data_IF_143439972400
#
_entry.id   IF_143439972400
#
_cell.length_a   1.000
_cell.length_b   1.000
_cell.length_c   1.000
_cell.angle_alpha   90.00
_cell.angle_beta   90.00
_cell.angle_gamma   90.00
#
_symmetry.space_group_name_H-M   'P 1'
#
loop_
_entity.id
_entity.type
_entity.pdbx_description
1 polymer ?
#
# COMPACT_ATOMS: atom_id res chain seq x y z
N UNK A 1 3.11 -15.95 2.61
CA UNK A 1 2.21 -15.52 1.75
C UNK A 1 0.91 -15.90 2.25
N UNK A 2 -0.92 -15.20 1.76
CA UNK A 2 -1.43 -15.70 2.17
C UNK A 2 -2.01 -16.34 1.14
N UNK A 3 -2.83 -17.38 0.89
CA UNK A 3 -3.49 -18.31 0.05
C UNK A 3 -4.24 -17.99 -0.94
N UNK A 4 -4.39 -18.05 -2.14
CA UNK A 4 -4.71 -17.52 -3.47
C UNK A 4 -6.01 -18.78 -3.66
N UNK A 5 -5.90 -19.89 -3.23
CA UNK A 5 -6.91 -20.66 -3.79
C UNK A 5 -7.05 -21.46 -2.12
N UNK A 6 -8.47 -22.14 -1.86
CA UNK A 6 -8.49 -23.13 -0.26
C UNK A 6 -9.99 -24.06 -1.53
N UNK A 7 -8.92 -25.41 -0.88
CA UNK A 7 -9.63 -26.63 -1.68
C UNK A 7 -8.58 -27.87 -0.86
N UNK A 8 -9.10 -28.86 -1.85
CA UNK A 8 -8.51 -30.20 -0.98
C UNK A 8 -7.26 -30.59 -1.89
N UNK A 9 -6.48 -30.91 -1.56
CA UNK A 9 -4.66 -31.44 -2.22
C UNK A 9 -5.13 -31.77 -3.46
N UNK A 10 -6.00 -32.47 -3.96
CA UNK A 10 -6.25 -32.91 -5.27
C UNK A 10 -7.01 -31.84 -6.22
N UNK A 11 -7.43 -30.81 -5.42
CA UNK A 11 -8.04 -29.95 -6.66
C UNK A 11 -6.68 -28.95 -6.42
N UNK A 12 -5.89 -28.82 -5.56
CA UNK A 12 -4.63 -27.90 -5.98
C UNK A 12 -3.66 -28.34 -6.60
N UNK A 13 -3.20 -30.05 -6.78
CA UNK A 13 -2.57 -30.48 -7.84
C UNK A 13 -3.16 -30.11 -9.58
N UNK A 14 -4.75 -30.82 -9.66
CA UNK A 14 -4.93 -30.37 -10.96
C UNK A 14 -4.93 -28.50 -11.32
N UNK A 15 -5.01 -27.92 -10.74
CA UNK A 15 -5.13 -26.41 -10.51
C UNK A 15 -3.03 -25.90 -11.15
N UNK A 16 -2.28 -26.37 -10.18
CA UNK A 16 -1.09 -26.82 -10.52
C UNK A 16 -0.61 -27.14 -11.89
N UNK A 17 -1.24 -28.34 -12.26
CA UNK A 17 -0.94 -29.11 -13.70
C UNK A 17 -1.45 -27.61 -14.87
N UNK A 18 -2.74 -27.69 -14.35
CA UNK A 18 -3.25 -26.85 -15.26
C UNK A 18 -2.23 -25.33 -15.57
N UNK A 19 -2.41 -24.86 -14.33
CA UNK A 19 -1.44 -23.45 -14.62
C UNK A 19 0.05 -24.06 -15.17
N UNK A 20 0.73 -25.38 -15.20
CA UNK A 20 2.24 -25.65 -15.64
C UNK A 20 1.87 -25.41 -17.64
N UNK A 21 1.16 -26.18 -17.76
CA UNK A 21 0.49 -26.50 -19.18
C UNK A 21 0.37 -25.15 -19.98
N UNK A 22 -0.14 -24.27 -19.41
CA UNK A 22 -0.42 -22.70 -19.76
C UNK A 22 0.51 -22.34 -19.56
N UNK A 23 1.33 -22.27 -18.92
CA UNK A 23 2.65 -21.59 -18.75
C UNK A 23 4.06 -21.91 -19.87
N UNK A 24 4.03 -23.15 -20.08
CA UNK A 24 4.50 -24.08 -21.02
C UNK A 24 4.16 -23.37 -22.36
N UNK A 25 2.68 -23.19 -22.80
CA UNK A 25 2.59 -23.11 -24.23
C UNK A 25 2.44 -21.45 -24.37
N UNK A 26 2.71 -20.28 -23.17
CA UNK A 26 3.00 -19.37 -23.21
C UNK A 26 4.34 -19.12 -23.59
N UNK A 27 5.29 -20.24 -23.14
CA UNK A 27 6.75 -20.26 -23.35
C UNK A 27 7.12 -19.20 -22.59
N UNK A 28 6.59 -19.35 -21.21
CA UNK A 28 6.91 -18.17 -19.87
C UNK A 28 7.88 -19.50 -18.94
N UNK A 29 8.93 -20.05 -19.38
CA UNK A 29 9.57 -20.72 -19.01
C UNK A 29 9.98 -20.80 -16.72
N UNK A 30 10.35 -19.41 -16.62
CA UNK A 30 10.68 -19.49 -15.34
C UNK A 30 9.30 -19.93 -14.44
N UNK A 31 7.91 -19.42 -15.29
CA UNK A 31 6.62 -19.60 -14.36
C UNK A 31 6.60 -21.18 -13.97
N UNK A 32 6.67 -21.94 -15.23
CA UNK A 32 6.90 -23.54 -15.35
C UNK A 32 8.08 -23.84 -14.23
N UNK A 33 9.15 -23.17 -13.91
CA UNK A 33 10.09 -23.57 -12.62
C UNK A 33 9.28 -22.76 -11.12
N UNK A 34 8.29 -22.36 -11.39
CA UNK A 34 7.88 -22.07 -9.49
C UNK A 34 6.53 -23.07 -9.16
N UNK A 35 5.85 -23.00 -10.65
CA UNK A 35 5.31 -23.84 -10.41
C UNK A 35 4.99 -24.96 -9.94
N UNK A 36 6.40 -25.66 -10.80
CA UNK A 36 6.70 -27.27 -10.87
C UNK A 36 7.14 -27.24 -8.97
N UNK A 37 7.45 -25.99 -8.23
CA UNK A 37 8.41 -25.93 -7.19
C UNK A 37 6.68 -25.96 -6.20
N UNK A 38 6.11 -24.65 -6.90
CA UNK A 38 4.49 -24.65 -5.87
C UNK A 38 3.98 -26.15 -6.02
N UNK A 39 3.90 -27.03 -6.82
CA UNK A 39 3.24 -28.56 -6.80
C UNK A 39 4.08 -29.35 -6.14
N UNK A 40 5.68 -29.67 -6.32
CA UNK A 40 6.23 -30.15 -4.87
C UNK A 40 5.75 -29.88 -3.34
N UNK A 41 5.58 -28.54 -3.34
CA UNK A 41 5.12 -28.78 -1.93
C UNK A 41 3.91 -29.00 -1.52
N UNK A 42 2.84 -29.00 -2.73
CA UNK A 42 1.55 -29.60 -2.46
C UNK A 42 1.73 -30.92 -2.19
N UNK A 43 2.66 -31.66 -3.33
CA UNK A 43 2.64 -32.96 -3.25
C UNK A 43 3.21 -34.00 -1.74
N UNK A 44 4.08 -32.81 -1.23
CA UNK A 44 4.68 -33.39 -0.05
C UNK A 44 3.93 -32.96 1.36
N UNK A 45 3.02 -32.44 1.04
CA UNK A 45 1.30 -32.12 1.85
C UNK A 45 0.74 -32.96 2.51
N UNK A 46 0.95 -33.81 3.53
CA UNK A 46 -0.14 -35.10 4.10
C UNK A 46 -1.01 -34.29 5.00
N UNK A 47 -1.96 -33.54 4.60
CA UNK A 47 -3.11 -33.27 5.06
C UNK A 47 -4.23 -33.63 3.91
N UNK A 48 -5.14 -34.06 5.20
CA UNK A 48 -6.33 -34.70 4.33
C UNK A 48 -7.82 -33.49 4.01
N UNK A 49 -7.51 -32.61 4.69
CA UNK A 49 -8.62 -31.56 5.12
C UNK A 49 -8.42 -30.48 3.49
N UNK A 50 -9.39 -29.77 3.43
CA UNK A 50 -9.58 -28.62 2.87
C UNK A 50 -8.71 -28.02 3.94
N UNK A 51 -7.67 -26.62 2.85
CA UNK A 51 -7.37 -25.57 3.11
C UNK A 51 -6.54 -25.03 2.21
N UNK A 52 -5.78 -23.93 2.87
CA UNK A 52 -5.27 -22.36 1.60
C UNK A 52 -4.04 -23.03 0.92
N UNK A 53 -3.78 -22.83 -0.54
CA UNK A 53 -2.84 -22.91 -1.20
C UNK A 53 -2.49 -21.39 -1.67
N UNK A 54 -0.68 -21.43 -2.08
CA UNK A 54 -0.53 -20.60 -3.04
C UNK A 54 -0.54 -20.88 -4.05
N UNK A 55 -1.28 -20.30 -4.97
CA UNK A 55 -0.81 -21.13 -6.55
C UNK A 55 0.03 -19.73 -7.63
N UNK A 56 -0.67 -18.71 -7.56
CA UNK A 56 -0.76 -18.10 -8.84
C UNK A 56 -0.14 -16.54 -7.94
N UNK A 57 0.01 -16.34 -6.75
CA UNK A 57 0.37 -15.13 -6.78
C UNK A 57 0.03 -13.73 -6.86
N UNK A 58 -1.69 -14.08 -6.81
CA UNK A 58 -2.74 -13.06 -7.41
C UNK A 58 -2.42 -12.00 -6.44
N UNK A 59 -2.73 -10.44 -6.49
CA UNK A 59 -2.65 -9.68 -6.19
C UNK A 59 -3.55 -9.66 -4.71
N UNK A 60 -4.95 -9.80 -5.03
CA UNK A 60 -5.87 -10.21 -3.70
C UNK A 60 -5.15 -10.76 -2.28
N UNK A 61 -4.66 -11.57 -2.45
CA UNK A 61 -3.64 -12.18 -1.05
C UNK A 61 -3.31 -11.08 -0.40
N UNK A 62 -2.81 -10.02 -0.69
CA UNK A 62 -2.41 -8.29 -0.16
C UNK A 62 -4.21 -8.39 0.56
N UNK A 63 -4.60 -8.54 0.25
CA UNK A 63 -5.96 -7.45 1.12
C UNK A 63 -5.85 -7.70 2.42
N UNK A 64 -5.62 -9.01 2.79
CA UNK A 64 -5.79 -9.08 4.54
C UNK A 64 -4.77 -8.05 5.25
N UNK A 65 -3.77 -7.87 4.38
CA UNK A 65 -2.87 -6.08 4.48
C UNK A 65 -2.77 -5.34 4.62
N UNK A 66 -3.70 -4.76 3.28
CA UNK A 66 -4.86 -3.68 3.19
C UNK A 66 -5.58 -3.36 4.44
N UNK A 67 -6.42 -4.07 4.30
CA UNK A 67 -7.43 -4.27 5.76
C UNK A 67 -6.89 -3.95 7.28
N UNK A 68 -5.59 -4.57 7.29
CA UNK A 68 -4.54 -4.49 8.91
C UNK A 68 -5.55 -5.40 9.71
N UNK A 69 -5.99 -6.69 9.17
CA UNK A 69 -6.36 -8.14 9.94
C UNK A 69 -5.72 -8.92 10.00
N UNK A 70 -4.69 -8.92 8.82
CA UNK A 70 -3.37 -9.61 8.98
C UNK A 70 -2.56 -9.96 10.17
N UNK A 71 -1.85 -10.73 11.16
CA UNK A 71 -1.08 -10.74 12.01
C UNK A 71 0.53 -9.99 11.54
N UNK A 72 1.04 -9.72 12.39
CA UNK A 72 2.45 -8.67 11.97
C UNK A 72 3.28 -9.72 10.78
N UNK A 73 3.55 -10.81 12.02
CA UNK A 73 4.57 -11.27 11.07
C UNK A 73 4.02 -12.10 10.04
N UNK A 74 2.97 -12.70 9.74
CA UNK A 74 2.71 -13.26 8.20
C UNK A 74 2.19 -12.02 7.54
N UNK A 75 2.00 -11.12 8.09
CA UNK A 75 1.96 -9.54 7.01
C UNK A 75 3.53 -9.32 6.27
N UNK A 76 4.90 -8.88 7.22
CA UNK A 76 5.51 -8.51 7.28
C UNK A 76 6.30 -9.70 5.76
N UNK A 77 6.09 -10.83 6.24
CA UNK A 77 6.51 -12.01 4.93
C UNK A 77 5.89 -12.13 3.99
N UNK A 78 4.59 -11.86 4.26
CA UNK A 78 3.72 -11.68 2.67
C UNK A 78 4.09 -10.49 1.88
N UNK A 79 4.61 -9.41 2.65
CA UNK A 79 4.40 -8.35 1.98
C UNK A 79 5.77 -8.63 0.96
N UNK A 80 7.03 -9.19 1.78
CA UNK A 80 8.52 -8.90 1.32
C UNK A 80 8.17 -10.22 0.15
N UNK A 81 7.31 -11.18 -0.17
CA UNK A 81 7.31 -11.62 -1.30
C UNK A 81 6.39 -11.16 -2.14
N UNK A 82 5.60 -10.35 -2.09
CA UNK A 82 4.82 -9.45 -2.87
C UNK A 82 5.51 -8.60 -3.68
N UNK A 83 6.62 -8.09 -2.96
CA UNK A 83 7.71 -6.79 -3.67
C UNK A 83 8.23 -7.61 -5.04
N UNK A 84 8.53 -8.95 -4.80
CA UNK A 84 9.11 -9.71 -5.63
C UNK A 84 8.32 -9.88 -7.18
N UNK A 85 6.71 -9.42 -7.19
CA UNK A 85 6.25 -9.56 -8.28
C UNK A 85 5.47 -8.09 -8.76
N UNK A 86 6.50 -7.02 -8.50
CA UNK A 86 6.22 -5.88 -9.12
C UNK A 86 7.77 -5.36 -10.36
N UNK A 87 7.00 -4.61 -10.85
CA UNK A 87 8.22 -4.51 -11.87
C UNK A 87 8.26 -2.61 -11.93
N UNK A 88 8.94 -1.89 -12.54
CA UNK A 88 8.88 -0.26 -12.82
C UNK A 88 7.99 0.90 -12.55
N UNK A 89 6.36 0.07 -13.22
CA UNK A 89 5.56 0.82 -13.07
C UNK A 89 4.51 0.18 -11.58
N UNK A 90 4.52 -1.02 -11.14
CA UNK A 90 4.06 -1.41 -9.99
C UNK A 90 4.51 -2.71 -10.28
N UNK A 91 3.11 -3.25 -9.50
CA UNK A 91 2.70 -4.86 -8.69
C UNK A 91 1.52 -5.17 -10.36
N UNK A 92 2.19 -6.36 -10.61
CA UNK A 92 1.88 -7.58 -11.57
C UNK A 92 0.50 -7.99 -10.82
N UNK A 93 -1.11 -8.13 -11.67
CA UNK A 93 -2.68 -8.99 -11.21
C UNK A 93 -1.75 -9.86 -10.81
N UNK A 94 -1.14 -11.28 -11.63
CA UNK A 94 -1.02 -12.53 -11.03
C UNK A 94 0.75 -12.59 -11.13
N UNK A 95 1.71 -12.84 -9.87
CA UNK A 95 2.65 -12.92 -9.98
C UNK A 95 3.74 -14.16 -10.93
N UNK A 96 2.73 -15.38 -10.85
CA UNK A 96 3.20 -16.03 -12.02
C UNK A 96 2.94 -15.89 -13.11
N UNK A 97 1.84 -15.29 -13.89
CA UNK A 97 2.03 -14.62 -15.54
C UNK A 97 2.68 -13.78 -15.48
N UNK A 98 3.37 -12.73 -14.67
CA UNK A 98 3.83 -11.63 -15.39
C UNK A 98 4.79 -11.61 -16.41
N UNK A 99 4.78 -11.06 -17.42
CA UNK A 99 5.44 -10.23 -18.10
C UNK A 99 6.48 -9.65 -18.14
N UNK A 100 7.64 -10.42 -18.26
CA UNK A 100 9.30 -9.89 -17.60
C UNK A 100 9.65 -8.93 -18.95
N UNK A 101 9.41 -8.67 -20.19
CA UNK A 101 9.36 -8.12 -20.92
C UNK A 101 8.77 -6.92 -21.19
N UNK A 102 8.00 -6.66 -20.63
CA UNK A 102 6.97 -5.66 -19.81
C UNK A 102 8.43 -4.26 -19.13
N UNK A 103 9.04 -4.92 -18.46
CA UNK A 103 10.35 -4.60 -17.46
C UNK A 103 11.38 -3.89 -18.40
N UNK A 104 11.58 -4.05 -19.60
CA UNK A 104 12.78 -3.98 -20.23
C UNK A 104 12.73 -2.69 -21.02
N UNK A 105 11.35 -2.32 -21.18
CA UNK A 105 11.09 -0.72 -21.95
C UNK A 105 10.75 0.21 -21.00
N UNK A 106 11.85 0.59 -19.71
CA UNK A 106 11.40 1.87 -19.21
C UNK A 106 11.51 3.07 -19.90
N UNK A 107 11.68 3.53 -20.72
CA UNK A 107 11.15 4.42 -21.86
C UNK A 107 10.66 4.67 -23.19
N UNK A 108 9.89 3.79 -23.08
CA UNK A 108 9.25 3.63 -24.49
C UNK A 108 7.47 3.87 -23.99
N UNK A 109 6.61 4.75 -24.58
CA UNK A 109 5.37 4.82 -24.99
C UNK A 109 4.44 4.20 -25.78
N UNK A 110 5.10 2.64 -26.03
CA UNK A 110 4.33 1.43 -26.69
C UNK A 110 3.31 1.11 -25.68
N UNK A 111 2.08 1.10 -26.68
CA UNK A 111 0.92 0.93 -26.05
C UNK A 111 1.21 -0.70 -25.46
N UNK A 112 0.61 -0.98 -24.39
CA UNK A 112 1.45 -2.45 -23.49
C UNK A 112 0.03 -3.36 -24.62
N UNK A 113 -0.95 -2.97 -25.19
CA UNK A 113 -1.71 -3.72 -26.18
C UNK A 113 -0.93 -4.28 -27.26
N UNK A 114 -0.07 -3.77 -27.67
CA UNK A 114 0.80 -3.50 -29.00
C UNK A 114 1.57 -5.27 -29.09
N UNK A 115 1.91 -5.70 -27.82
CA UNK A 115 2.76 -6.45 -27.70
C UNK A 115 2.17 -8.05 -27.85
N UNK A 116 2.62 -8.54 -28.30
CA UNK A 116 2.70 -10.17 -29.03
C UNK A 116 2.29 -11.06 -27.75
N UNK A 117 2.47 -11.17 -26.36
CA UNK A 117 2.16 -11.61 -25.03
C UNK A 117 2.13 -11.04 -24.16
N UNK A 118 0.89 -9.81 -24.68
CA UNK A 118 -0.14 -9.13 -23.70
C UNK A 118 -1.31 -10.28 -23.35
N UNK A 119 -1.50 -10.38 -21.94
CA UNK A 119 -2.05 -11.26 -21.23
C UNK A 119 -2.32 -10.55 -19.96
N UNK A 120 -3.80 -9.58 -19.78
CA UNK A 120 -4.28 -9.23 -18.77
C UNK A 120 -4.01 -9.44 -17.52
N UNK A 121 -3.79 -10.72 -17.30
CA UNK A 121 -3.30 -10.91 -15.96
C UNK A 121 -1.73 -11.12 -15.72
N UNK A 122 -0.93 -11.20 -16.22
CA UNK A 122 0.68 -10.74 -16.59
C UNK A 122 0.99 -9.76 -16.26
N UNK A 123 -0.10 -8.63 -16.53
CA UNK A 123 0.38 -7.09 -16.65
C UNK A 123 0.33 -6.00 -15.19
N UNK A 124 0.53 -5.16 -15.10
CA UNK A 124 0.57 -4.48 -13.74
C UNK A 124 -0.53 -3.82 -13.86
N UNK A 125 -1.15 -3.66 -12.47
CA UNK A 125 -2.25 -2.38 -12.63
C UNK A 125 -2.36 -1.71 -11.51
N UNK A 126 -2.79 -0.69 -11.22
CA UNK A 126 -2.28 0.92 -10.52
C UNK A 126 -3.53 -0.01 -9.34
N UNK A 127 -4.16 -0.31 -9.17
CA UNK A 127 -5.06 -0.62 -8.26
C UNK A 127 -4.14 -2.04 -7.07
N UNK A 128 -3.56 -2.80 -8.01
CA UNK A 128 -2.62 -3.52 -7.20
C UNK A 128 -1.74 -3.37 -6.50
N UNK A 129 -1.02 -2.07 -7.03
CA UNK A 129 -0.02 -1.51 -6.86
C UNK A 129 -0.69 -0.37 -5.26
N UNK A 130 -1.83 -0.16 -5.67
CA UNK A 130 -2.36 0.81 -4.49
C UNK A 130 -2.66 -0.28 -3.14
N UNK A 131 -3.13 -1.50 -3.63
CA UNK A 131 -3.88 -2.25 -2.87
C UNK A 131 -1.99 -2.24 -1.74
N UNK A 132 -0.96 -2.63 -2.36
CA UNK A 132 0.35 -3.02 -1.43
C UNK A 132 0.95 -1.44 -0.87
N UNK A 133 0.43 -0.46 -1.82
CA UNK A 133 1.13 0.66 -0.82
C UNK A 133 0.52 0.80 0.71
N UNK A 134 -0.79 0.76 0.13
CA UNK A 134 -1.80 0.54 1.86
C UNK A 134 -1.32 -0.20 2.81
N UNK A 135 -1.37 -1.51 2.22
CA UNK A 135 -0.44 -2.64 2.92
C UNK A 135 0.81 -2.46 3.72
N UNK A 136 1.51 -2.05 3.27
CA UNK A 136 2.70 -1.44 3.49
C UNK A 136 2.92 -0.58 4.65
N UNK A 137 1.87 0.14 4.32
CA UNK A 137 2.16 1.57 5.62
C UNK A 137 1.29 1.21 6.69
N UNK A 138 0.33 0.23 6.24
CA UNK A 138 -0.50 -0.07 7.72
C UNK A 138 0.67 -1.19 8.44
N UNK A 139 1.34 -1.47 7.71
CA UNK A 139 2.81 -2.80 9.48
C UNK A 139 4.09 -2.28 9.04
N UNK A 140 3.50 -0.71 9.14
CA UNK A 140 5.00 0.51 9.26
C UNK A 140 5.87 0.76 8.56
N UNK A 141 5.99 0.53 7.43
CA UNK A 141 6.73 0.35 5.83
C UNK A 141 6.76 1.44 5.44
N UNK A 142 6.65 2.91 6.07
CA UNK A 142 6.46 3.46 4.92
C UNK A 142 7.32 3.93 4.00
N UNK A 143 8.70 3.37 4.15
CA UNK A 143 9.62 4.41 2.89
C UNK A 143 9.01 2.83 1.86
N UNK A 144 8.37 1.34 1.56
CA UNK A 144 8.39 0.55 0.97
C UNK A 144 7.05 1.23 0.67
N UNK A 145 6.35 1.65 0.59
CA UNK A 145 4.95 2.15 0.40
C UNK A 145 5.14 3.40 -0.62
N UNK A 146 6.25 4.37 -0.23
CA UNK A 146 6.37 5.34 -0.80
C UNK A 146 7.26 5.03 -2.42
N UNK A 147 8.03 4.07 -2.22
CA UNK A 147 8.98 3.38 -3.23
C UNK A 147 7.79 3.25 -4.18
N UNK A 148 6.58 2.51 -3.66
CA UNK A 148 5.92 1.91 -5.14
C UNK A 148 4.91 3.19 -5.25
N UNK A 149 4.61 3.70 -4.54
CA UNK A 149 3.76 5.14 -4.95
C UNK A 149 4.31 6.02 -6.20
N UNK A 150 5.57 5.65 -6.29
CA UNK A 150 6.48 6.51 -7.10
C UNK A 150 6.86 5.35 -8.05
N UNK A 151 6.46 4.26 -8.23
CA UNK A 151 6.24 3.53 -9.60
C UNK A 151 4.74 4.06 -10.23
N UNK A 152 3.62 4.04 -9.46
CA UNK A 152 2.61 4.54 -10.26
C UNK A 152 2.55 6.05 -10.61
N UNK A 153 3.21 6.92 -10.24
CA UNK A 153 2.99 8.41 -10.26
C UNK A 153 4.17 8.49 -11.77
N UNK A 154 4.75 7.28 -12.65
CA UNK A 154 5.31 7.52 -13.36
C UNK A 154 4.15 7.68 -14.96
N UNK A 155 3.22 6.90 -14.90
CA UNK A 155 2.20 7.01 -15.69
C UNK A 155 0.81 8.12 -15.36
N UNK A 156 1.31 9.12 -14.62
CA UNK A 156 0.32 10.21 -13.76
C UNK A 156 0.32 11.11 -15.01
N UNK A 157 -1.33 11.38 -15.22
CA UNK A 157 -1.46 12.51 -16.82
C UNK A 157 -1.33 11.58 -18.01
N UNK A 158 -0.67 10.53 -18.55
CA UNK A 158 -0.16 9.98 -19.07
C UNK A 158 -2.03 10.52 -20.53
N UNK A 159 -3.15 10.21 -19.89
CA UNK A 159 -4.25 10.42 -20.86
C UNK A 159 -4.97 11.74 -20.68
N UNK A 160 -5.10 11.70 -19.66
CA UNK A 160 -5.67 12.99 -19.05
C UNK A 160 -5.00 13.66 -17.65
N UNK A 161 -5.26 14.79 -17.87
CA UNK A 161 -4.72 15.71 -16.49
C UNK A 161 -5.00 15.20 -15.11
N UNK A 162 -4.74 14.67 -14.52
CA UNK A 162 -4.83 13.92 -13.05
C UNK A 162 -5.49 12.36 -13.20
N UNK A 163 -5.32 12.10 -14.12
CA UNK A 163 -5.72 10.49 -14.41
C UNK A 163 -4.25 9.71 -14.74
N UNK A 164 -4.66 8.11 -14.30
CA UNK A 164 -4.03 7.12 -14.99
C UNK A 164 -4.37 5.88 -15.29
N UNK A 165 -4.19 5.45 -16.25
CA UNK A 165 -4.56 4.29 -16.96
C UNK A 165 -5.16 2.86 -16.24
N UNK A 166 -5.91 2.28 -16.12
CA UNK A 166 -6.17 1.07 -15.19
C UNK A 166 -4.77 0.03 -15.32
N UNK A 167 -4.41 -0.81 -16.41
CA UNK A 167 -3.04 -1.44 -16.52
C UNK A 167 -1.97 -0.02 -17.43
N UNK A 168 -1.11 -0.48 -15.96
CA UNK A 168 0.31 0.60 -16.55
C UNK A 168 1.18 0.09 -17.57
N UNK A 169 1.75 0.71 -18.74
CA UNK A 169 1.45 2.26 -18.56
C UNK A 169 0.26 3.13 -19.23
N UNK A 170 -0.36 2.41 -20.43
CA UNK A 170 -1.20 3.25 -21.30
C UNK A 170 -2.26 1.96 -21.79
N UNK A 171 -2.90 1.43 -20.86
CA UNK A 171 -3.86 0.43 -21.07
C UNK A 171 -4.68 0.28 -20.76
N UNK A 172 -6.28 0.10 -20.76
CA UNK A 172 -7.01 -0.31 -20.12
C UNK A 172 -8.02 1.28 -20.19
N UNK A 173 -8.62 1.03 -19.16
CA UNK A 173 -9.83 3.04 -18.75
C UNK A 173 -8.68 3.98 -18.43
N UNK A 174 -9.08 4.89 -18.79
CA UNK A 174 -7.91 5.98 -18.55
C UNK A 174 -8.56 6.92 -17.10
N UNK A 175 -9.35 6.44 -16.70
CA UNK A 175 -10.28 7.45 -15.50
C UNK A 175 -10.91 6.28 -14.66
N UNK A 176 -10.11 5.74 -13.65
CA UNK A 176 -10.62 4.17 -12.30
C UNK A 176 -10.70 5.36 -11.72
N UNK A 177 -11.78 5.10 -10.62
CA UNK A 177 -11.99 6.01 -9.47
C UNK A 177 -10.98 5.30 -8.55
N UNK A 178 -10.84 3.61 -8.67
CA UNK A 178 -10.00 2.94 -7.51
C UNK A 178 -8.44 3.76 -7.92
N UNK A 179 -8.33 4.57 -9.33
CA UNK A 179 -6.67 4.93 -9.41
C UNK A 179 -6.40 5.49 -8.26
N UNK A 180 -7.41 6.72 -7.86
CA UNK A 180 -7.21 8.08 -7.19
C UNK A 180 -7.19 7.32 -5.60
N UNK A 181 -7.57 6.30 -5.49
CA UNK A 181 -7.41 5.36 -4.03
C UNK A 181 -6.56 5.44 -3.81
N UNK A 182 -5.28 4.97 -4.61
CA UNK A 182 -3.48 4.89 -4.71
C UNK A 182 -3.26 5.92 -3.86
N UNK A 183 -3.78 7.11 -4.11
CA UNK A 183 -3.31 8.81 -3.69
C UNK A 183 -3.93 8.91 -2.68
N UNK A 184 -5.35 8.78 -2.68
CA UNK A 184 -5.90 9.25 -1.31
C UNK A 184 -5.84 8.76 0.01
N UNK A 185 -5.67 7.25 -0.29
CA UNK A 185 -5.70 6.55 0.51
C UNK A 185 -4.22 6.58 1.43
N UNK A 186 -3.22 6.42 0.66
CA UNK A 186 -1.72 6.89 0.80
C UNK A 186 -1.19 7.77 1.51
N UNK A 187 -1.54 9.14 1.06
CA UNK A 187 -0.90 10.39 1.12
C UNK A 187 -1.36 10.73 2.04
N UNK A 188 -3.16 10.96 2.14
CA UNK A 188 -4.03 11.65 3.08
C UNK A 188 -4.13 11.11 4.41
N UNK A 189 -5.08 9.57 4.49
CA UNK A 189 -4.87 8.98 5.67
C UNK A 189 -3.73 8.40 6.31
N UNK A 190 -2.51 7.73 5.33
CA UNK A 190 -1.63 7.05 6.00
C UNK A 190 -0.60 8.22 6.39
N UNK A 191 0.04 8.61 4.87
CA UNK A 191 1.42 9.64 5.48
C UNK A 191 0.98 10.79 6.23
N UNK A 192 -0.07 11.40 5.43
CA UNK A 192 -0.26 12.40 7.24
C UNK A 192 -0.97 12.44 7.61
N UNK A 193 -1.52 10.57 7.84
CA UNK A 193 -2.49 10.43 8.78
C UNK A 193 -3.84 10.74 9.52
N UNK A 194 -4.35 11.68 8.10
CA UNK A 194 -5.64 12.40 8.48
C UNK A 194 -6.53 11.42 8.81
N UNK A 195 -7.78 10.77 9.80
CA UNK A 195 -8.73 10.01 9.72
C UNK A 195 -10.01 10.98 10.71
N UNK A 196 -10.59 11.03 9.90
CA UNK A 196 -11.99 11.78 9.78
C UNK A 196 -13.27 11.03 10.89
N UNK A 197 -13.30 11.33 12.19
CA UNK A 197 -14.56 11.28 12.93
C UNK A 197 -15.49 12.55 13.22
N UNK A 198 -15.98 12.43 11.91
CA UNK A 198 -16.92 13.97 11.50
C UNK A 198 -18.32 14.11 12.58
N UNK A 199 -18.49 13.19 12.57
CA UNK A 199 -20.09 12.46 13.61
C UNK A 199 -19.58 13.30 15.09
N UNK A 200 -18.46 13.08 15.44
CA UNK A 200 -17.88 13.14 16.68
C UNK A 200 -17.02 14.80 17.01
N UNK A 201 -16.51 15.46 15.70
CA UNK A 201 -16.00 16.67 15.59
C UNK A 201 -14.81 16.30 15.85
N UNK A 202 -13.77 15.16 15.70
CA UNK A 202 -12.87 14.49 16.20
C UNK A 202 -12.28 14.42 14.84
N UNK A 203 -10.53 14.53 14.86
CA UNK A 203 -9.77 13.69 13.91
C UNK A 203 -8.63 13.17 14.20
N UNK A 204 -8.66 12.24 14.14
CA UNK A 204 -7.43 11.71 14.31
C UNK A 204 -6.11 11.63 13.44
N UNK A 205 -4.89 12.54 13.78
CA UNK A 205 -3.84 12.31 12.72
C UNK A 205 -2.89 11.66 13.39
N UNK A 206 -2.54 10.65 12.61
CA UNK A 206 -1.34 9.53 13.18
C UNK A 206 -0.06 9.44 11.65
N UNK A 207 0.88 10.35 11.79
CA UNK A 207 1.39 10.36 10.48
C UNK A 207 2.34 9.63 10.40
N UNK A 208 2.56 8.06 9.74
CA UNK A 208 3.60 7.61 9.11
C UNK A 208 4.45 8.20 7.54
N UNK A 209 5.40 8.93 8.23
CA UNK A 209 6.21 9.39 6.98
C UNK A 209 7.25 8.61 6.45
N UNK A 210 7.39 8.54 5.34
CA UNK A 210 8.61 8.16 4.81
C UNK A 210 10.14 9.08 5.32
N UNK A 211 11.19 8.42 5.01
CA UNK A 211 12.03 8.65 5.41
C UNK A 211 13.01 10.04 4.59
N UNK A 212 12.51 9.96 3.35
CA UNK A 212 13.39 10.30 2.88
C UNK A 212 12.24 11.69 2.29
N UNK A 213 10.83 12.11 2.68
CA UNK A 213 10.10 13.20 3.31
C UNK A 213 10.96 14.06 3.81
N UNK A 214 11.42 14.72 3.91
CA UNK A 214 12.06 16.05 5.38
C UNK A 214 10.86 16.90 5.43
N UNK A 215 10.46 17.34 4.54
CA UNK A 215 9.07 18.21 5.01
C UNK A 215 8.18 18.06 3.96
N UNK A 216 6.73 18.29 4.43
CA UNK A 216 5.77 18.45 3.62
C UNK A 216 4.27 19.22 4.15
N UNK A 217 3.60 19.48 2.98
CA UNK A 217 2.19 20.17 3.74
C UNK A 217 1.19 20.03 3.09
N UNK A 218 0.55 19.53 3.54
CA UNK A 218 -1.25 18.54 2.73
C UNK A 218 -2.05 20.24 3.38
N UNK A 219 -3.05 20.84 2.38
CA UNK A 219 -3.92 22.33 2.49
C UNK A 219 -4.99 21.62 2.20
N UNK A 220 -6.35 22.24 3.52
CA UNK A 220 -7.54 22.55 2.47
C UNK A 220 -8.32 21.47 2.59
N UNK A 221 -7.89 20.36 3.53
CA UNK A 221 -8.77 19.06 3.81
C UNK A 221 -9.61 19.20 4.48
N UNK A 222 -10.95 18.64 3.55
CA UNK A 222 -12.43 18.91 4.09
C UNK A 222 -12.67 17.63 5.09
N UNK A 223 -13.08 17.95 6.39
CA UNK A 223 -13.93 16.69 7.02
C UNK A 223 -14.87 17.50 7.82
N UNK A 224 -16.02 16.64 7.13
CA UNK A 224 -17.53 17.26 7.56
C UNK A 224 -17.58 18.61 7.39
N UNK A 225 -17.97 19.78 8.30
CA UNK A 225 -17.96 21.03 8.26
C UNK A 225 -16.27 21.83 8.69
N UNK A 226 -15.76 21.11 8.90
CA UNK A 226 -13.97 21.18 9.40
C UNK A 226 -13.06 21.34 8.06
N UNK A 227 -12.00 21.85 8.55
CA UNK A 227 -11.19 21.88 7.41
C UNK A 227 -9.81 22.19 7.83
N UNK A 228 -8.67 21.57 7.81
CA UNK A 228 -7.07 20.70 7.92
C UNK A 228 -6.37 21.13 7.09
N UNK A 229 -5.56 21.50 7.42
CA UNK A 229 -4.10 22.10 6.99
C UNK A 229 -3.16 21.31 7.80
N UNK A 230 -2.41 20.29 7.73
CA UNK A 230 -1.11 19.84 8.27
C UNK A 230 0.13 19.85 7.25
N UNK A 231 1.48 20.50 8.20
CA UNK A 231 2.41 20.39 7.76
C UNK A 231 3.04 19.72 8.64
N UNK A 232 4.41 19.23 8.22
CA UNK A 232 5.40 18.67 8.67
C UNK A 232 6.68 18.90 8.37
N UNK A 233 7.85 18.64 9.60
CA UNK A 233 9.87 18.42 9.32
C UNK A 233 9.87 17.56 9.93
N UNK A 234 10.72 16.71 9.51
CA UNK A 234 11.65 15.45 9.93
C UNK A 234 12.90 15.74 9.81
N UNK A 235 13.56 15.94 11.11
CA UNK A 235 15.01 15.65 11.44
C UNK A 235 15.83 14.20 12.02
N UNK A 236 16.68 13.90 11.82
CA UNK A 236 17.14 12.94 12.88
C UNK A 236 17.02 12.77 14.57
N UNK A 237 16.87 14.32 14.81
CA UNK A 237 16.83 14.97 16.62
C UNK A 237 15.05 14.92 16.50
N UNK A 238 14.34 15.59 15.91
CA UNK A 238 12.81 15.32 16.08
C UNK A 238 12.26 15.59 14.57
N UNK A 239 10.78 15.75 15.05
CA UNK A 239 9.46 16.19 14.14
C UNK A 239 9.34 17.03 14.67
N UNK A 240 8.49 17.45 13.81
CA UNK A 240 8.06 19.37 14.14
C UNK A 240 6.65 19.19 13.20
N UNK A 241 5.33 19.20 13.32
CA UNK A 241 4.15 19.27 12.83
C UNK A 241 3.88 20.38 13.24
N UNK A 242 2.78 21.20 12.00
CA UNK A 242 1.82 22.46 12.23
C UNK A 242 0.18 21.78 11.79
N UNK A 243 -0.42 21.74 12.76
CA UNK A 243 -1.92 21.36 12.19
C UNK A 243 -2.62 22.88 12.67
N UNK A 244 -3.55 22.76 11.49
CA UNK A 244 -4.34 24.06 11.47
C UNK A 244 -5.97 23.58 10.93
N UNK A 245 -6.47 24.28 11.81
CA UNK A 245 -7.84 23.68 11.70
C UNK A 245 -9.00 25.16 11.49
N UNK A 246 -10.10 24.86 10.42
CA UNK A 246 -11.15 26.09 10.63
C UNK A 246 -12.04 26.29 11.93
N UNK A 247 -12.35 24.97 12.46
CA UNK A 247 -13.53 25.61 13.39
C UNK A 247 -12.30 25.14 14.70
N UNK A 248 -12.92 25.79 15.81
CA UNK A 248 -12.03 25.35 17.09
C UNK A 248 -12.42 24.32 18.18
N UNK A 249 -13.77 24.37 17.71
CA UNK A 249 -14.72 23.29 18.34
C UNK A 249 -14.85 21.80 18.32
N UNK A 250 -13.87 21.60 17.25
CA UNK A 250 -13.03 20.09 16.80
C UNK A 250 -11.85 19.52 17.60
N UNK A 251 -11.37 18.80 17.85
CA UNK A 251 -10.81 17.78 18.67
C UNK A 251 -10.13 17.28 17.74
N UNK A 252 -8.61 17.63 17.64
CA UNK A 252 -7.65 16.88 17.68
C UNK A 252 -6.76 15.83 18.14
N UNK A 253 -6.86 14.49 17.93
CA UNK A 253 -5.99 13.48 18.61
C UNK A 253 -5.10 12.83 17.35
N UNK A 254 -3.80 13.16 18.08
CA UNK A 254 -2.21 13.01 17.29
C UNK A 254 -2.23 11.61 18.63
N UNK A 255 -1.47 11.14 17.21
CA UNK A 255 -1.23 9.69 17.55
C UNK A 255 0.20 9.17 17.15
N UNK A 256 1.08 8.44 17.48
CA UNK A 256 2.39 8.05 17.33
C UNK A 256 2.28 6.70 18.00
N UNK A 257 3.15 5.88 17.17
CA UNK A 257 3.83 4.41 17.75
C UNK A 257 4.18 4.50 19.06
N UNK A 258 4.32 4.00 20.29
CA UNK A 258 4.81 4.00 21.12
C UNK A 258 6.34 4.19 21.27
N UNK A 259 7.26 4.86 22.24
CA UNK A 259 8.49 4.93 22.39
C UNK A 259 9.36 5.58 21.21
N UNK A 260 8.25 6.19 20.06
CA UNK A 260 9.04 7.03 18.86
C UNK A 260 9.69 8.09 19.39
N UNK A 261 9.33 8.57 20.46
CA UNK A 261 9.60 10.19 20.85
C UNK A 261 10.00 9.86 22.61
N UNK A 262 11.18 10.67 22.44
CA UNK A 262 11.17 10.77 24.40
C UNK A 262 10.12 12.03 24.96
N UNK A 263 10.06 13.10 24.04
CA UNK A 263 9.68 14.32 25.14
C UNK A 263 9.06 14.80 23.95
N UNK A 264 7.63 15.26 24.17
CA UNK A 264 6.56 15.99 22.85
C UNK A 264 6.11 17.18 24.28
N UNK A 265 5.74 18.32 22.74
CA UNK A 265 5.77 19.68 23.05
C UNK A 265 4.76 19.90 22.10
N UNK A 266 3.50 20.76 22.69
CA UNK A 266 2.56 21.45 22.01
C UNK A 266 2.68 22.52 22.42
N UNK A 267 2.78 23.87 21.84
CA UNK A 267 2.96 25.03 21.73
C UNK A 267 3.82 25.49 22.50
N UNK A 268 5.14 25.05 22.19
CA UNK A 268 6.46 24.92 23.28
C UNK A 268 6.15 24.81 24.90
N UNK A 269 4.82 24.28 25.08
CA UNK A 269 4.44 23.39 26.72
C UNK A 269 5.09 21.93 26.55
N UNK A 270 5.66 21.58 27.42
CA UNK A 270 5.95 19.75 27.20
C UNK A 270 4.71 19.36 27.90
N UNK A 271 4.30 18.66 27.38
CA UNK A 271 3.44 17.07 27.15
C UNK A 271 3.22 16.18 27.43
N UNK A 272 2.60 15.06 28.36
CA UNK A 272 2.57 13.60 28.51
C UNK A 272 1.23 12.98 27.52
N UNK A 273 2.30 12.28 26.59
CA UNK A 273 0.84 11.37 26.08
C UNK A 273 0.33 10.12 26.77
N UNK A 274 -0.57 10.16 26.54
CA UNK A 274 -0.99 8.63 27.54
C UNK A 274 -1.26 7.22 26.24
N UNK A 275 -0.88 6.44 26.90
CA UNK A 275 -1.15 5.10 25.94
C UNK A 275 -2.20 4.63 25.96
N UNK A 276 -2.38 4.21 24.85
CA UNK A 276 -4.02 4.04 24.13
C UNK A 276 -3.34 2.74 23.00
N UNK A 277 -3.31 1.14 23.61
CA UNK A 277 -2.65 0.26 23.16
C UNK A 277 -1.36 0.27 22.83
N UNK A 278 -0.94 0.36 21.60
CA UNK A 278 0.51 0.25 20.78
C UNK A 278 0.85 1.79 20.28
N UNK A 279 0.17 2.55 21.18
CA UNK A 279 0.28 4.25 20.70
C UNK A 279 0.17 4.86 21.91
N UNK A 280 1.39 6.45 21.54
CA UNK A 280 0.98 7.36 22.41
C UNK A 280 0.24 8.20 21.91
N UNK A 281 -0.48 9.04 22.85
CA UNK A 281 -1.68 10.18 21.94
C UNK A 281 -1.85 11.07 22.98
N UNK A 282 -2.12 12.19 22.00
CA UNK A 282 -2.75 13.93 23.23
C UNK A 282 -3.58 14.16 22.50
N UNK A 283 -4.61 14.46 23.28
CA UNK A 283 -5.57 15.46 22.80
C UNK A 283 -5.36 17.27 22.52
N UNK A 284 -5.41 17.74 21.57
CA UNK A 284 -5.00 18.64 21.07
C UNK A 284 -6.17 19.49 20.71
N UNK A 285 -6.47 21.00 21.06
CA UNK A 285 -7.98 21.76 20.60
C UNK A 285 -7.75 22.89 20.04
N UNK A 286 -8.68 23.91 19.69
CA UNK A 286 -8.36 25.23 19.06
C UNK A 286 -7.94 25.06 17.51
N UNK A 287 -7.68 26.01 17.16
CA UNK A 287 -7.55 26.26 15.51
C UNK A 287 -5.81 26.36 15.11
N UNK A 288 -5.10 26.39 15.85
CA UNK A 288 -3.53 26.35 15.92
C UNK A 288 -2.58 25.80 16.70
N UNK A 289 -2.03 24.41 16.37
CA UNK A 289 -1.22 23.89 17.11
C UNK A 289 0.37 23.22 16.64
N UNK A 290 1.22 23.83 16.90
CA UNK A 290 3.07 23.30 16.59
C UNK A 290 2.94 22.19 17.58
N UNK A 291 3.61 21.10 17.09
CA UNK A 291 3.87 19.73 17.55
C UNK A 291 5.01 20.20 17.59
N UNK A 292 6.10 19.68 18.65
CA UNK A 292 7.39 19.26 18.67
C UNK A 292 8.19 18.01 19.53
N UNK A 293 8.31 16.74 18.60
CA UNK A 293 8.90 15.56 19.28
C UNK A 293 9.69 15.52 19.14
N UNK A 294 10.73 15.03 20.58
CA UNK A 294 12.27 14.78 20.23
C UNK A 294 12.12 13.06 20.48
N UNK A 295 13.44 13.10 19.25
CA UNK A 295 13.77 11.16 19.21
C UNK A 295 14.40 10.63 19.91
#
# INVERSE_FOLDING_TARGET
SYADFIGTKEQALQLADAAIVRADTLKNKWAVEELKTAKQKIVSDTSRIKKGFVLYHNWVVNTPMETGIANKEQAISALNTAQKFTNSYGMFVTGIDRNEESVKEENSFASTANKKEFTYTGTVMTLPTGVQVVAENNYGRPDEAYQLLKKITKTFSYALPGSMYEVSPDYGMMTQAWNIYAFGESIVKQFFGIQPLAYKKEITISPSLPKVLTDGKIENVSVGTNEITLGFVQTIKEDQFVIKQKLADWITVFSQPKGKYKKWMVNNSVVHPKLVGDYEQIIISGKNNNLQLLK
#
